data_IF_738523115582
#
_entry.id   IF_738523115582
#
_cell.length_a   1.000
_cell.length_b   1.000
_cell.length_c   1.000
_cell.angle_alpha   90.00
_cell.angle_beta   90.00
_cell.angle_gamma   90.00
#
_symmetry.space_group_name_H-M   'P 1'
#
loop_
_entity.id
_entity.type
_entity.pdbx_description
1 polymer ?
#
# COMPACT_ATOMS: atom_id res chain seq x y z
N UNK A 1 21.72 5.58 -5.67
CA UNK A 1 19.69 6.02 -5.51
C UNK A 1 19.68 5.76 -3.64
N UNK A 2 18.92 6.50 -2.98
CA UNK A 2 18.57 6.71 -2.16
C UNK A 2 17.85 5.57 -1.40
N UNK A 3 17.86 4.88 -0.74
CA UNK A 3 16.54 3.79 -0.55
C UNK A 3 15.23 4.57 0.11
N UNK A 4 14.30 4.09 -0.20
CA UNK A 4 12.83 4.95 0.27
C UNK A 4 12.49 4.13 2.06
N UNK A 5 13.41 4.95 2.80
CA UNK A 5 13.26 3.92 4.48
C UNK A 5 11.11 4.04 4.66
N UNK A 6 11.22 2.82 5.23
CA UNK A 6 9.36 2.55 4.99
C UNK A 6 9.24 2.21 6.63
N UNK A 7 8.38 2.52 7.07
CA UNK A 7 7.95 2.27 8.14
C UNK A 7 6.75 0.96 8.67
N UNK A 8 6.68 0.16 9.14
CA UNK A 8 5.72 -0.81 9.53
C UNK A 8 4.58 -0.22 10.55
N UNK A 9 3.57 -0.21 10.90
CA UNK A 9 3.19 0.39 12.01
C UNK A 9 1.78 -0.80 12.01
N UNK A 10 1.41 -1.87 13.06
CA UNK A 10 0.32 -2.69 13.47
C UNK A 10 -0.72 -2.05 14.15
N UNK A 11 -1.26 -2.72 14.41
CA UNK A 11 -2.75 -2.25 14.84
C UNK A 11 -3.16 -1.04 14.59
N UNK A 12 -3.12 -0.46 13.73
CA UNK A 12 -3.35 0.98 13.10
C UNK A 12 -4.81 1.36 12.99
N UNK A 13 -5.32 2.09 13.59
CA UNK A 13 -6.74 2.63 14.12
C UNK A 13 -7.29 2.94 12.22
N UNK A 14 -6.94 3.68 11.78
CA UNK A 14 -7.25 4.17 9.80
C UNK A 14 -7.15 2.78 9.40
N UNK A 15 -6.09 1.73 9.36
CA UNK A 15 -6.47 0.70 8.49
C UNK A 15 -7.52 -0.30 8.84
N UNK A 16 -7.90 -0.35 10.70
CA UNK A 16 -8.95 -0.99 10.89
C UNK A 16 -10.27 -0.23 10.51
N UNK A 17 -10.36 1.08 10.22
CA UNK A 17 -11.87 1.25 9.72
C UNK A 17 -11.84 0.79 8.10
N UNK A 18 -10.72 0.99 7.25
CA UNK A 18 -10.66 0.19 5.89
C UNK A 18 -10.73 -1.27 6.14
N UNK A 19 -10.29 -1.98 6.86
CA UNK A 19 -10.46 -3.22 7.01
C UNK A 19 -12.17 -3.84 7.14
N UNK A 20 -12.75 -2.70 7.92
CA UNK A 20 -13.65 -2.60 8.04
C UNK A 20 -15.17 -2.61 6.90
N UNK A 21 -15.00 -1.61 6.35
CA UNK A 21 -15.15 -0.99 4.86
C UNK A 21 -15.27 -2.28 3.77
N UNK A 22 -13.73 -2.58 4.24
CA UNK A 22 -13.30 -3.46 2.72
C UNK A 22 -14.11 -5.06 3.35
N UNK A 23 -14.45 -5.03 4.53
CA UNK A 23 -15.25 -6.63 5.00
C UNK A 23 -14.01 -7.58 5.40
N UNK A 24 -13.08 -7.20 5.03
CA UNK A 24 -11.42 -7.53 5.44
C UNK A 24 -11.07 -8.29 6.80
N UNK A 25 -10.77 -9.41 7.07
CA UNK A 25 -9.94 -9.63 8.74
C UNK A 25 -8.66 -8.89 8.45
N UNK A 26 -8.00 -9.32 7.56
CA UNK A 26 -6.63 -8.15 7.69
C UNK A 26 -6.32 -7.31 6.27
N UNK A 27 -5.35 -6.26 6.32
CA UNK A 27 -5.64 -5.31 5.62
C UNK A 27 -3.92 -4.70 5.85
N UNK A 28 -3.63 -4.00 4.56
CA UNK A 28 -2.56 -3.30 5.12
C UNK A 28 -3.18 -1.81 3.71
N UNK A 29 -2.26 -0.76 4.14
CA UNK A 29 -2.49 0.57 3.83
C UNK A 29 -0.99 1.32 3.73
N UNK A 30 -1.03 1.94 2.73
CA UNK A 30 0.38 2.97 2.91
C UNK A 30 -0.34 4.63 2.70
N UNK A 31 0.40 5.38 3.98
CA UNK A 31 0.08 6.63 4.30
C UNK A 31 1.21 6.81 3.83
N UNK A 32 1.71 7.79 2.94
CA UNK A 32 3.12 8.43 2.35
C UNK A 32 4.59 7.41 2.13
N UNK A 33 5.04 6.83 3.35
CA UNK A 33 5.82 6.08 3.56
C UNK A 33 5.90 5.20 4.84
N UNK A 34 4.69 5.10 5.64
CA UNK A 34 3.96 3.61 6.57
C UNK A 34 3.23 3.25 5.62
N UNK A 35 3.52 1.68 6.29
CA UNK A 35 2.53 0.62 5.75
C UNK A 35 1.75 0.90 7.44
N UNK A 36 0.52 0.77 7.20
CA UNK A 36 -0.64 0.87 8.52
C UNK A 36 -0.86 -1.22 8.28
N UNK A 37 -0.83 -1.71 9.37
CA UNK A 37 -1.10 -3.35 9.29
C UNK A 37 -2.68 -3.07 10.48
N UNK A 38 -3.52 -3.94 9.75
CA UNK A 38 -4.71 -3.92 10.52
C UNK A 38 -5.12 -5.49 10.36
N UNK A 39 -5.08 -6.39 11.67
CA UNK A 39 -5.77 -7.81 11.05
C UNK A 39 -4.42 -8.64 10.67
N UNK A 40 -2.81 -8.35 10.41
CA UNK A 40 -1.74 -8.91 9.93
C UNK A 40 -0.20 -8.83 10.78
N UNK A 41 0.55 -9.22 11.69
CA UNK A 41 1.60 -9.09 11.77
C UNK A 41 2.70 -8.47 10.96
N UNK A 42 3.84 -7.98 11.09
CA UNK A 42 4.81 -7.50 10.43
C UNK A 42 5.45 -8.35 9.85
N UNK A 43 5.72 -9.80 10.86
CA UNK A 43 6.07 -11.35 9.99
C UNK A 43 5.39 -11.86 8.82
N UNK A 44 3.57 -11.67 8.88
CA UNK A 44 2.77 -12.29 8.25
C UNK A 44 3.00 -11.64 6.96
N UNK A 45 3.10 -10.31 6.95
CA UNK A 45 3.23 -9.30 6.05
C UNK A 45 4.75 -9.65 5.15
N UNK A 46 5.85 -9.83 5.84
CA UNK A 46 6.80 -9.46 5.64
C UNK A 46 7.08 -11.42 5.15
N UNK A 47 6.48 -11.86 5.08
CA UNK A 47 6.28 -13.66 4.20
C UNK A 47 5.68 -13.42 3.35
N UNK A 48 4.83 -12.68 3.15
CA UNK A 48 4.20 -12.23 2.03
C UNK A 48 4.58 -11.33 0.70
N UNK A 49 5.53 -11.92 0.05
CA UNK A 49 6.07 -10.80 -0.88
C UNK A 49 5.47 -10.40 -2.06
N UNK A 50 4.12 -11.12 -2.42
CA UNK A 50 3.53 -10.29 -3.36
C UNK A 50 2.46 -9.39 -2.70
N UNK A 51 2.33 -9.36 -1.07
CA UNK A 51 1.60 -8.15 -0.84
C UNK A 51 2.66 -7.41 -0.47
N UNK A 52 3.67 -7.49 0.17
CA UNK A 52 4.94 -6.48 0.04
C UNK A 52 5.29 -5.42 -0.96
N UNK A 53 5.23 -6.01 -2.19
CA UNK A 53 4.96 -5.51 -3.74
C UNK A 53 4.13 -4.89 -4.09
N UNK A 54 2.98 -4.87 -3.60
CA UNK A 54 1.90 -3.83 -3.24
C UNK A 54 1.51 -2.69 -2.56
N UNK A 55 2.13 -2.91 -1.35
CA UNK A 55 2.04 -1.95 -0.60
C UNK A 55 3.28 -1.15 -1.05
N UNK A 56 4.33 -1.69 -1.57
CA UNK A 56 5.51 -1.31 -1.96
C UNK A 56 5.38 0.19 -3.08
N UNK A 57 4.68 -0.60 -4.38
CA UNK A 57 4.14 0.25 -5.45
C UNK A 57 2.94 1.56 -5.14
N UNK A 58 2.29 1.35 -3.99
CA UNK A 58 1.45 2.35 -3.21
C UNK A 58 2.97 3.46 -2.55
N UNK A 59 4.07 2.76 -2.28
CA UNK A 59 5.03 3.90 -1.44
C UNK A 59 5.58 4.80 -2.92
N UNK A 60 5.85 3.59 -3.99
CA UNK A 60 6.46 4.30 -5.44
C UNK A 60 5.58 5.46 -5.79
N UNK A 61 4.03 5.37 -5.86
CA UNK A 61 3.14 6.19 -6.03
C UNK A 61 2.96 7.12 -5.22
N UNK A 62 2.95 7.41 -4.19
CA UNK A 62 2.99 8.79 -2.78
C UNK A 62 4.43 9.32 -3.06
N UNK A 63 5.81 8.79 -3.59
CA UNK A 63 6.81 9.77 -4.01
C UNK A 63 6.65 10.74 -5.26
N UNK A 64 6.24 9.76 -5.94
CA UNK A 64 5.93 10.65 -7.06
C UNK A 64 4.77 11.38 -7.54
N UNK A 65 3.42 10.78 -6.33
CA UNK A 65 2.42 12.00 -6.74
C UNK A 65 1.81 13.01 -5.54
N UNK A 66 3.24 12.74 -4.60
CA UNK A 66 2.91 13.32 -3.06
C UNK A 66 1.66 12.93 -2.29
N UNK A 67 1.66 13.34 -1.39
CA UNK A 67 0.82 12.78 -0.23
C UNK A 67 -0.51 13.22 -0.68
N UNK A 68 -1.11 14.31 -1.22
CA UNK A 68 -2.30 14.83 -1.43
C UNK A 68 -2.81 14.67 -2.50
N UNK A 69 -1.40 14.24 -3.63
CA UNK A 69 -1.78 14.04 -5.31
C UNK A 69 -2.17 12.68 -5.45
N UNK A 70 -1.96 11.72 -4.34
CA UNK A 70 -2.15 9.95 -4.69
C UNK A 70 -3.47 10.06 -3.46
N UNK A 71 -3.47 11.10 -2.80
CA UNK A 71 -4.80 10.65 -1.98
C UNK A 71 -6.07 11.04 -2.88
N UNK A 72 -5.98 12.15 -3.85
CA UNK A 72 -6.67 12.93 -4.41
C UNK A 72 -7.50 12.00 -5.74
N UNK A 73 -6.19 11.89 -6.50
CA UNK A 73 -6.18 10.64 -7.35
C UNK A 73 -6.71 9.42 -7.44
N UNK A 74 -6.38 8.13 -6.07
CA UNK A 74 -7.07 7.63 -5.52
C UNK A 74 -8.61 7.67 -5.57
N UNK A 75 -9.03 9.07 -4.25
CA UNK A 75 -10.43 9.02 -4.55
C UNK A 75 -11.16 8.84 -5.39
N UNK A 76 -10.30 9.93 -6.38
CA UNK A 76 -10.90 10.14 -7.33
C UNK A 76 -11.48 9.31 -8.66
N UNK A 77 -10.27 8.04 -8.70
CA UNK A 77 -10.52 7.11 -9.45
C UNK A 77 -11.63 6.02 -9.09
N UNK A 78 -11.84 5.82 -7.67
CA UNK A 78 -12.62 4.94 -6.70
C UNK A 78 -13.88 5.36 -7.29
N UNK A 79 -13.99 6.78 -7.09
CA UNK A 79 -15.86 7.22 -7.39
C UNK A 79 -15.91 7.00 -8.55
N UNK A 80 -15.19 6.91 -9.58
CA UNK A 80 -14.91 6.74 -11.09
C UNK A 80 -15.40 5.32 -11.21
N UNK A 81 -14.60 4.80 -11.08
CA UNK A 81 -14.33 2.96 -11.81
C UNK A 81 -14.20 2.00 -10.65
N UNK A 82 -14.70 2.89 -9.02
CA UNK A 82 -14.83 1.50 -8.21
C UNK A 82 -13.19 1.71 -7.42
N UNK A 83 -13.26 0.49 -6.69
CA UNK A 83 -11.41 -0.39 -6.48
C UNK A 83 -11.09 -0.88 -7.00
N UNK A 84 -11.90 -2.28 -7.87
CA UNK A 84 -11.03 -3.37 -8.54
C UNK A 84 -10.40 -2.38 -9.83
N UNK A 85 -11.06 -1.60 -10.32
CA UNK A 85 -10.38 -0.58 -11.65
C UNK A 85 -10.04 0.63 -11.62
N UNK A 86 -9.53 0.81 -10.02
CA UNK A 86 -8.66 1.99 -9.74
C UNK A 86 -7.25 1.81 -10.51
N UNK A 87 -6.91 2.87 -11.48
CA UNK A 87 -5.52 2.81 -12.19
C UNK A 87 -4.26 2.45 -11.07
N UNK A 88 -4.15 3.34 -10.13
CA UNK A 88 -3.40 2.43 -8.63
C UNK A 88 -3.83 1.33 -8.28
N UNK A 89 -4.59 0.89 -8.08
CA UNK A 89 -4.59 -0.50 -7.47
C UNK A 89 -4.32 -1.31 -8.62
N UNK A 90 -4.62 -1.22 -9.61
CA UNK A 90 -4.45 -2.25 -10.87
C UNK A 90 -2.74 -2.03 -11.05
N UNK A 91 -2.20 -1.14 -10.88
CA UNK A 91 -0.59 -1.07 -11.36
C UNK A 91 -0.39 -1.53 -9.61
N UNK A 92 -0.83 -1.72 -8.79
CA UNK A 92 -0.02 -2.42 -7.54
C UNK A 92 -0.31 -3.69 -7.76
N UNK A 93 -1.29 -3.78 -8.62
CA UNK A 93 -1.47 -5.63 -8.81
C UNK A 93 -0.51 -5.82 -9.49
N UNK A 94 -0.34 -5.64 -10.33
CA UNK A 94 1.17 -5.79 -11.77
C UNK A 94 2.04 -5.72 -10.78
N UNK A 95 2.33 -5.09 -9.69
CA UNK A 95 3.44 -4.90 -9.31
C UNK A 95 3.77 -6.47 -8.77
N UNK A 96 3.01 -7.20 -8.07
CA UNK A 96 2.89 -8.32 -7.10
C UNK A 96 3.72 -9.36 -7.97
N UNK A 97 3.69 -9.35 -9.29
CA UNK A 97 4.67 -10.30 -9.81
C UNK A 97 6.42 -9.44 -10.29
N UNK A 98 6.87 -8.26 -10.13
CA UNK A 98 7.41 -7.52 -10.52
C UNK A 98 8.65 -7.22 -9.13
N UNK A 99 9.94 -8.35 -8.99
CA UNK A 99 11.01 -8.69 -7.99
C UNK A 99 11.11 -7.15 -7.76
N UNK A 100 11.73 -6.06 -8.58
CA UNK A 100 12.50 -5.19 -8.89
C UNK A 100 12.01 -3.58 -7.89
N UNK A 101 10.39 -3.85 -7.67
CA UNK A 101 9.93 -2.78 -7.12
C UNK A 101 10.29 -2.29 -5.39
N UNK A 102 11.25 -3.90 -5.11
CA UNK A 102 11.62 -4.00 -3.86
C UNK A 102 12.86 -3.66 -3.62
N UNK A 103 13.52 -3.17 -4.67
CA UNK A 103 14.76 -3.12 -4.50
C UNK A 103 15.12 -1.87 -4.12
N UNK A 104 14.24 -0.40 -4.00
CA UNK A 104 14.78 0.80 -3.57
C UNK A 104 13.92 0.82 -1.95
N UNK A 105 13.09 -0.03 -1.54
CA UNK A 105 12.82 -0.06 -0.93
C UNK A 105 13.31 -0.47 0.73
N UNK A 106 13.65 -0.03 1.59
CA UNK A 106 13.94 -0.48 3.20
C UNK A 106 13.49 -0.34 4.39
N UNK A 107 12.74 -1.54 4.67
CA UNK A 107 11.67 -1.60 5.95
C UNK A 107 12.57 -1.56 7.12
N UNK A 108 12.33 -0.40 8.28
CA UNK A 108 13.14 -0.18 9.47
C UNK A 108 12.02 -0.25 10.56
#
# INVERSE_FOLDING_TARGET
>A
MEKIKCRIRENSWLARIAARFMRVQSVAMVLGRTIHLYGASRERFLSDIAWMRHEACHIKQYQHLGYFGFLWQYFSEYLRRGYYNNTLEVAARASEEDPAILDDIEII
#
